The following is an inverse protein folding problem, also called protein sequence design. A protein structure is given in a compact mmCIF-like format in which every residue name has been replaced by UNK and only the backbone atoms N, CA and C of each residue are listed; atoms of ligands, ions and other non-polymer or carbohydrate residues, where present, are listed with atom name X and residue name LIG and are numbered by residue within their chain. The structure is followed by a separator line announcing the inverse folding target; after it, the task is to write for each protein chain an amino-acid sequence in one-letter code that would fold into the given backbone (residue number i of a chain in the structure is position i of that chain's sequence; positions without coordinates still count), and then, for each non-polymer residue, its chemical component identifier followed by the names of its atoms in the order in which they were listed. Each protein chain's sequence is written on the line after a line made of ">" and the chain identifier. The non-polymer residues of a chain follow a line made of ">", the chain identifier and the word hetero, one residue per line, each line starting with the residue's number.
data_IF_153313765765
#
_entry.id   IF_153313765765
#
_cell.length_a   1.000
_cell.length_b   1.000
_cell.length_c   1.000
_cell.angle_alpha   90.00
_cell.angle_beta   90.00
_cell.angle_gamma   90.00
#
_symmetry.space_group_name_H-M   'P 1'
#
loop_
_entity.id
_entity.type
_entity.pdbx_description
1 polymer ?
#
# COMPACT_ATOMS: atom_id res chain seq x y z
N UNK A 1 -30.62 37.22 6.83
CA UNK A 1 -30.83 35.95 7.27
C UNK A 1 -30.63 34.88 6.66
N UNK A 2 -31.85 34.96 5.51
CA UNK A 2 -31.62 34.18 4.38
C UNK A 2 -30.82 33.87 3.04
N UNK A 3 -30.29 35.44 2.56
CA UNK A 3 -28.97 35.66 1.92
C UNK A 3 -27.46 35.08 2.47
N UNK A 4 -27.32 35.44 3.84
CA UNK A 4 -25.97 35.19 4.07
C UNK A 4 -26.01 33.10 4.09
N UNK A 5 -27.42 32.45 4.23
CA UNK A 5 -27.39 31.18 4.28
C UNK A 5 -27.27 30.78 2.72
N UNK A 6 -27.52 31.03 1.72
CA UNK A 6 -27.38 30.89 0.43
C UNK A 6 -26.00 31.57 -0.30
N UNK A 7 -24.87 31.88 0.39
CA UNK A 7 -23.66 32.56 0.06
C UNK A 7 -22.84 31.04 0.79
N UNK A 8 -23.73 30.96 1.86
CA UNK A 8 -22.80 29.87 2.31
C UNK A 8 -22.71 28.35 1.73
N UNK A 9 -24.21 28.32 1.63
CA UNK A 9 -24.52 27.04 0.58
C UNK A 9 -23.67 26.49 -0.65
N UNK A 10 -23.78 28.16 -1.69
CA UNK A 10 -22.96 28.42 -2.74
C UNK A 10 -21.39 28.60 -2.30
N UNK A 11 -20.81 28.26 -1.76
CA UNK A 11 -19.70 28.14 -1.10
C UNK A 11 -19.33 26.92 -0.53
N UNK A 12 -20.25 26.29 -0.03
CA UNK A 12 -20.11 24.96 0.13
C UNK A 12 -20.02 23.91 -1.15
N UNK A 13 -21.20 24.51 -2.19
CA UNK A 13 -20.98 24.03 -3.35
C UNK A 13 -19.96 23.88 -4.23
N UNK A 14 -19.42 25.04 -4.50
CA UNK A 14 -18.60 25.54 -4.86
C UNK A 14 -17.18 24.87 -4.25
N UNK A 15 -16.77 24.44 -3.05
CA UNK A 15 -15.75 23.69 -2.11
C UNK A 15 -16.08 21.94 -2.58
N UNK A 16 -17.46 21.94 -2.82
CA UNK A 16 -17.55 20.50 -2.93
C UNK A 16 -17.43 19.85 -4.85
N UNK A 17 -17.47 20.86 -5.45
CA UNK A 17 -17.02 20.93 -6.94
C UNK A 17 -15.56 20.91 -6.87
N UNK A 18 -15.00 21.62 -6.46
CA UNK A 18 -13.48 21.69 -6.83
C UNK A 18 -12.82 20.50 -6.32
N UNK A 19 -13.63 19.87 -4.71
CA UNK A 19 -13.46 19.06 -4.49
C UNK A 19 -13.50 17.66 -5.18
N UNK A 20 -14.46 17.35 -5.92
CA UNK A 20 -14.87 16.86 -7.18
C UNK A 20 -13.96 16.50 -8.18
N UNK A 21 -13.73 17.79 -8.84
CA UNK A 21 -12.80 18.43 -9.75
C UNK A 21 -11.44 17.76 -9.52
N UNK A 22 -11.27 18.22 -7.95
CA UNK A 22 -9.47 17.69 -7.62
C UNK A 22 -9.59 15.93 -7.66
N UNK A 23 -10.54 15.26 -7.61
CA UNK A 23 -10.60 13.95 -7.75
C UNK A 23 -10.48 13.41 -9.22
N UNK A 24 -11.40 14.35 -9.85
CA UNK A 24 -11.63 13.75 -11.27
C UNK A 24 -10.87 14.16 -12.33
N UNK A 25 -9.42 15.25 -12.04
CA UNK A 25 -8.75 15.02 -13.27
C UNK A 25 -8.15 14.23 -13.85
N UNK A 26 -7.39 14.49 -15.06
CA UNK A 26 -6.27 13.18 -15.70
C UNK A 26 -5.17 12.84 -14.74
N UNK A 27 -5.34 12.06 -14.53
CA UNK A 27 -3.65 11.21 -14.06
C UNK A 27 -2.66 10.12 -15.33
N UNK A 28 -1.73 10.69 -15.35
CA UNK A 28 -0.85 9.38 -16.55
C UNK A 28 -0.75 8.25 -15.80
N UNK A 29 -1.62 7.02 -16.34
CA UNK A 29 -1.34 6.00 -16.38
C UNK A 29 -0.16 5.35 -17.37
N UNK A 30 0.61 3.90 -16.42
CA UNK A 30 2.13 3.30 -17.46
C UNK A 30 1.32 1.98 -17.95
N UNK A 31 0.62 1.60 -19.13
CA UNK A 31 -0.19 0.42 -19.66
C UNK A 31 0.88 -0.52 -19.70
N UNK A 32 2.25 -0.27 -20.20
CA UNK A 32 3.55 -0.93 -19.80
C UNK A 32 3.19 -2.37 -18.34
N UNK A 33 3.42 -0.96 -17.36
CA UNK A 33 3.40 -1.70 -15.87
C UNK A 33 2.35 -2.30 -15.78
N UNK A 34 1.12 -1.85 -16.22
CA UNK A 34 -0.19 -2.82 -16.12
C UNK A 34 -0.26 -4.76 -16.60
N UNK A 35 0.32 -4.18 -18.09
CA UNK A 35 1.03 -5.75 -18.79
C UNK A 35 2.00 -6.67 -18.09
N UNK A 36 3.17 -5.75 -17.57
CA UNK A 36 4.16 -6.10 -17.16
C UNK A 36 3.67 -7.30 -15.52
N UNK A 37 2.53 -6.64 -14.62
CA UNK A 37 1.99 -7.28 -13.40
C UNK A 37 0.88 -8.30 -13.75
N UNK A 38 0.31 -8.27 -14.68
CA UNK A 38 -0.36 -9.41 -15.36
C UNK A 38 0.13 -10.36 -15.58
N UNK A 39 1.69 -10.25 -16.68
CA UNK A 39 2.64 -11.03 -16.97
C UNK A 39 3.53 -11.85 -15.70
N UNK A 40 4.09 -10.87 -15.07
CA UNK A 40 5.13 -11.40 -13.80
C UNK A 40 4.39 -11.97 -12.58
N UNK A 41 3.34 -11.40 -11.89
CA UNK A 41 2.59 -11.39 -10.67
C UNK A 41 0.94 -11.93 -11.17
N UNK A 42 0.30 -11.95 -11.92
CA UNK A 42 -1.31 -12.30 -12.29
C UNK A 42 -1.48 -13.16 -11.91
N UNK A 43 -1.08 -14.12 -12.20
CA UNK A 43 -1.33 -15.79 -11.61
C UNK A 43 -1.15 -15.96 -10.26
N UNK A 44 -0.17 -15.30 -9.96
CA UNK A 44 0.11 -15.32 -8.24
C UNK A 44 -0.58 -15.19 -7.44
N UNK A 45 -0.87 -13.71 -8.02
CA UNK A 45 -2.12 -12.58 -6.80
C UNK A 45 -3.22 -13.28 -7.06
N UNK A 46 -3.93 -14.06 -8.28
CA UNK A 46 -4.99 -14.44 -8.23
C UNK A 46 -5.63 -15.48 -7.37
N UNK A 47 -4.34 -16.47 -7.09
CA UNK A 47 -4.25 -17.67 -6.13
C UNK A 47 -4.24 -17.72 -4.95
N UNK A 48 -3.94 -16.59 -4.56
CA UNK A 48 -3.63 -16.02 -3.18
C UNK A 48 -4.44 -14.95 -2.73
N UNK A 49 -5.12 -14.20 -3.78
CA UNK A 49 -5.84 -13.90 -3.26
C UNK A 49 -7.98 -14.40 -3.12
N UNK A 50 -7.49 -15.34 -3.76
CA UNK A 50 -8.56 -16.46 -4.05
C UNK A 50 -8.54 -17.02 -2.60
N UNK A 51 -7.81 -17.54 -2.19
CA UNK A 51 -7.10 -18.25 -0.99
C UNK A 51 -7.67 -17.55 0.70
N UNK A 52 -7.24 -16.31 0.04
CA UNK A 52 -7.22 -15.43 1.66
C UNK A 52 -8.82 -14.57 1.22
N UNK A 53 -9.46 -14.93 0.37
CA UNK A 53 -10.66 -14.43 0.56
C UNK A 53 -10.50 -12.59 0.39
N UNK A 54 -9.93 -11.91 -0.75
CA UNK A 54 -8.93 -10.52 -0.90
C UNK A 54 -9.71 -10.57 -2.51
N UNK A 55 -9.38 -8.91 -2.49
CA UNK A 55 -9.66 -8.51 -4.30
C UNK A 55 -8.40 -8.48 -5.17
N UNK A 56 -8.04 -9.13 -6.04
CA UNK A 56 -7.05 -9.44 -6.68
C UNK A 56 -7.04 -8.38 -7.44
N UNK A 57 -7.46 -7.92 -8.01
CA UNK A 57 -7.41 -6.31 -8.46
C UNK A 57 -6.89 -5.02 -7.99
N UNK A 58 -6.88 -5.35 -6.69
CA UNK A 58 -6.23 -4.26 -5.65
C UNK A 58 -4.93 -4.45 -5.60
N UNK A 59 -4.25 -6.24 -5.47
CA UNK A 59 -3.32 -6.06 -5.29
C UNK A 59 -2.04 -5.65 -6.79
N UNK A 60 -2.82 -6.31 -7.77
CA UNK A 60 -2.89 -6.09 -9.02
C UNK A 60 -1.99 -4.52 -9.13
N UNK A 61 -2.84 -3.71 -8.96
CA UNK A 61 -2.77 -2.29 -9.07
C UNK A 61 -1.90 -1.49 -8.01
N UNK A 62 -1.93 -2.43 -6.49
CA UNK A 62 -0.87 -2.14 -5.41
C UNK A 62 0.75 -2.26 -6.03
N UNK A 63 1.02 -3.21 -6.92
CA UNK A 63 2.09 -4.09 -7.53
C UNK A 63 2.27 -2.43 -8.53
N UNK A 64 1.66 -2.03 -9.12
CA UNK A 64 1.74 -1.24 -10.59
C UNK A 64 2.61 0.12 -9.66
N UNK A 65 1.97 0.25 -8.52
CA UNK A 65 2.05 1.54 -8.07
C UNK A 65 3.76 1.33 -7.37
N UNK A 66 3.80 0.22 -6.73
CA UNK A 66 4.86 0.08 -5.64
C UNK A 66 6.54 -0.37 -6.59
N UNK A 67 6.20 -1.71 -7.34
CA UNK A 67 7.20 -1.71 -8.03
C UNK A 67 7.17 -1.77 -9.92
N UNK A 68 6.40 -1.01 -10.21
CA UNK A 68 5.90 -0.64 -11.75
C UNK A 68 5.84 -2.26 -12.57
N UNK A 69 5.15 -3.39 -11.92
CA UNK A 69 5.61 -5.20 -12.17
C UNK A 69 6.55 -5.40 -12.82
N UNK A 70 7.75 -4.66 -12.07
CA UNK A 70 9.45 -5.18 -12.41
C UNK A 70 9.27 -6.43 -11.55
N UNK A 71 10.29 -7.30 -12.15
CA UNK A 71 10.41 -8.68 -11.44
C UNK A 71 12.17 -8.97 -11.83
N UNK A 72 12.68 -9.12 -10.76
CA UNK A 72 12.73 -8.95 -9.51
C UNK A 72 12.15 -7.29 -9.06
N UNK A 73 11.37 -7.41 -8.37
CA UNK A 73 11.20 -5.90 -7.77
C UNK A 73 12.50 -5.37 -6.88
N UNK A 74 12.96 -4.25 -7.24
CA UNK A 74 14.10 -3.29 -6.30
C UNK A 74 13.17 -3.54 -4.89
N UNK A 75 14.52 -3.39 -4.28
CA UNK A 75 14.14 -2.79 -2.76
C UNK A 75 14.99 -1.83 -2.30
N UNK A 76 14.42 -0.91 -1.69
CA UNK A 76 14.15 0.36 -0.94
C UNK A 76 14.98 0.60 0.33
N UNK A 77 16.16 1.18 0.42
CA UNK A 77 16.52 1.28 1.58
C UNK A 77 16.15 2.40 1.80
N UNK A 78 15.31 2.71 3.63
CA UNK A 78 15.12 4.03 4.29
C UNK A 78 15.93 4.10 5.39
N UNK A 79 16.98 5.39 5.07
CA UNK A 79 17.51 5.65 6.24
C UNK A 79 17.20 6.89 7.21
N UNK A 80 16.24 7.00 7.11
CA UNK A 80 15.16 7.64 8.18
C UNK A 80 15.08 6.54 9.47
N UNK A 81 14.50 5.32 8.52
CA UNK A 81 13.67 4.32 9.30
C UNK A 81 15.20 3.83 10.12
N UNK A 82 15.82 3.26 9.71
CA UNK A 82 17.06 2.84 10.39
C UNK A 82 17.87 3.60 11.43
N UNK A 83 17.67 5.33 11.00
CA UNK A 83 18.08 5.82 12.18
C UNK A 83 17.19 6.03 13.16
N UNK A 84 15.87 5.61 13.48
CA UNK A 84 15.14 5.60 14.47
C UNK A 84 15.02 4.15 14.97
N UNK A 85 15.26 3.07 14.03
CA UNK A 85 15.38 1.97 14.32
C UNK A 85 16.32 1.65 15.59
N UNK A 86 17.68 2.47 14.83
CA UNK A 86 18.92 2.43 15.96
C UNK A 86 19.10 3.20 17.17
N UNK A 87 17.73 3.96 17.10
CA UNK A 87 17.65 5.52 18.05
C UNK A 87 16.87 4.39 19.15
N UNK A 88 16.25 3.11 18.76
CA UNK A 88 15.09 2.74 19.97
C UNK A 88 16.22 1.52 20.76
N UNK A 89 17.16 0.85 19.58
CA UNK A 89 18.10 0.07 20.21
C UNK A 89 18.99 0.37 21.11
N UNK A 90 19.20 1.41 20.79
CA UNK A 90 20.84 2.10 21.94
C UNK A 90 19.91 3.18 23.36
N UNK A 91 18.38 2.55 22.77
CA UNK A 91 17.63 3.46 24.33
C UNK A 91 17.41 4.93 23.68
N UNK A 92 17.71 5.73 23.24
CA UNK A 92 17.51 7.04 23.06
C UNK A 92 16.41 7.24 21.99
N UNK A 93 15.62 6.59 22.10
CA UNK A 93 14.09 6.40 21.73
C UNK A 93 13.48 5.15 22.66
N UNK A 94 11.87 6.07 22.77
CA UNK A 94 10.71 4.76 23.69
C UNK A 94 10.70 3.70 22.85
N UNK A 95 10.18 4.13 21.86
CA UNK A 95 9.55 2.94 20.44
C UNK A 95 9.33 3.69 19.42
N UNK A 96 9.67 2.48 17.89
CA UNK A 96 8.93 3.07 16.87
C UNK A 96 7.66 1.96 16.70
N UNK A 97 6.82 2.78 16.54
CA UNK A 97 5.49 1.72 16.53
C UNK A 97 5.31 0.75 17.60
N UNK A 98 5.28 -0.22 17.18
CA UNK A 98 4.79 -1.48 18.60
C UNK A 98 6.32 -1.89 19.20
N UNK A 99 7.65 -1.48 17.97
CA UNK A 99 8.69 -1.96 18.06
C UNK A 99 9.51 -0.93 19.46
N UNK A 100 10.08 -1.80 20.33
CA UNK A 100 10.71 -1.38 21.83
C UNK A 100 12.41 -1.98 21.85
N UNK A 101 13.15 -1.42 22.43
CA UNK A 101 14.64 -1.89 23.05
C UNK A 101 14.86 -3.50 23.02
N UNK A 102 13.64 -4.01 23.91
CA UNK A 102 13.77 -5.24 23.78
C UNK A 102 13.66 -5.95 22.40
N UNK A 103 12.42 -5.73 21.84
CA UNK A 103 12.56 -6.38 20.21
C UNK A 103 14.18 -6.27 19.55
N UNK A 104 14.48 -4.59 19.63
CA UNK A 104 15.76 -4.74 19.02
C UNK A 104 17.16 -5.57 19.17
N UNK A 105 17.44 -5.74 20.80
CA UNK A 105 18.32 -5.45 21.75
C UNK A 105 19.47 -6.72 20.62
N UNK A 106 18.91 -8.18 20.47
CA UNK A 106 19.89 -9.00 19.25
C UNK A 106 19.93 -8.08 18.00
N UNK A 107 19.46 -7.64 17.63
CA UNK A 107 19.28 -7.52 15.99
C UNK A 107 21.02 -6.60 15.61
N UNK A 108 21.92 -7.47 14.64
CA UNK A 108 22.88 -6.85 14.19
C UNK A 108 22.94 -5.06 13.86
N UNK A 109 23.97 -4.29 13.33
CA UNK A 109 23.48 -3.27 12.49
C UNK A 109 23.17 -3.66 11.21
N UNK A 110 23.38 -4.51 10.22
CA UNK A 110 22.70 -5.42 9.35
C UNK A 110 21.33 -5.70 9.08
N UNK A 111 20.94 -6.62 10.44
CA UNK A 111 19.44 -6.88 10.34
C UNK A 111 18.56 -5.64 10.68
N UNK A 112 19.39 -4.86 11.50
CA UNK A 112 18.89 -3.40 11.39
C UNK A 112 18.49 -2.90 10.18
N UNK A 113 19.29 -2.84 8.92
CA UNK A 113 19.19 -2.51 7.81
C UNK A 113 18.23 -3.10 7.52
N UNK A 114 18.43 -4.23 6.84
CA UNK A 114 17.19 -5.47 6.58
C UNK A 114 15.80 -4.95 6.77
N UNK A 115 15.48 -4.99 8.64
CA UNK A 115 14.48 -4.31 8.67
C UNK A 115 13.89 -2.82 8.20
N UNK A 116 14.96 -2.26 7.94
CA UNK A 116 14.72 -0.80 7.63
C UNK A 116 14.61 -0.44 5.89
N UNK A 117 14.27 -1.69 5.27
CA UNK A 117 14.17 -1.90 3.96
C UNK A 117 13.39 -2.28 3.43
N UNK A 118 12.42 -1.52 2.18
CA UNK A 118 11.20 -2.21 2.23
C UNK A 118 11.28 -3.45 0.45
N UNK A 119 10.68 -4.26 0.91
CA UNK A 119 11.09 -5.82 0.26
C UNK A 119 9.63 -6.21 -0.75
N UNK A 120 9.90 -6.70 -1.92
CA UNK A 120 9.28 -7.48 -2.63
C UNK A 120 7.71 -6.46 -3.79
N UNK A 121 7.81 -6.70 -4.06
CA UNK A 121 6.54 -6.31 -5.04
C UNK A 121 5.23 -5.46 -4.72
N UNK A 122 5.22 -5.75 -3.29
CA UNK A 122 4.22 -4.71 -2.22
C UNK A 122 4.60 -3.59 -1.41
N UNK A 123 6.54 -3.51 -1.69
CA UNK A 123 7.57 -2.86 -0.86
C UNK A 123 6.92 -2.99 0.32
N UNK A 124 7.02 -4.12 1.21
CA UNK A 124 6.41 -4.11 2.92
C UNK A 124 7.88 -4.08 3.13
N UNK A 125 7.70 -2.81 4.47
CA UNK A 125 8.93 -2.60 5.66
C UNK A 125 8.85 -3.68 6.17
N UNK A 126 10.56 -4.51 5.77
CA UNK A 126 11.16 -5.60 6.68
C UNK A 126 11.19 -5.51 7.97
N UNK A 127 10.27 -4.34 8.81
CA UNK A 127 10.14 -4.07 10.63
C UNK A 127 9.24 -4.63 10.32
N UNK A 128 8.18 -5.19 9.85
CA UNK A 128 6.90 -5.62 9.59
C UNK A 128 7.08 -6.88 9.84
N UNK A 129 8.03 -7.66 9.79
CA UNK A 129 8.23 -8.87 9.90
C UNK A 129 8.20 -9.59 11.55
N UNK A 130 8.85 -8.57 12.36
CA UNK A 130 8.67 -8.37 13.64
C UNK A 130 6.93 -8.42 14.44
N UNK A 131 5.91 -7.75 13.59
CA UNK A 131 4.94 -7.90 14.07
C UNK A 131 3.99 -9.35 13.87
N UNK A 132 4.29 -9.61 12.49
CA UNK A 132 3.83 -11.09 12.02
C UNK A 132 4.97 -12.21 12.92
N UNK A 133 5.85 -11.84 13.40
CA UNK A 133 6.99 -13.08 13.71
C UNK A 133 7.28 -14.17 13.07
N UNK A 134 7.49 -13.47 11.97
CA UNK A 134 8.57 -14.33 10.96
C UNK A 134 9.44 -13.33 10.64
N UNK A 135 10.85 -13.95 10.27
CA UNK A 135 12.11 -13.49 9.52
C UNK A 135 11.93 -12.46 8.56
N UNK A 136 12.74 -12.14 8.29
CA UNK A 136 12.44 -10.74 6.94
C UNK A 136 12.81 -11.27 5.96
N UNK A 137 13.82 -12.45 6.17
CA UNK A 137 13.69 -13.38 4.60
C UNK A 137 12.27 -13.52 3.67
N UNK A 138 11.25 -13.85 4.65
CA UNK A 138 9.99 -14.44 3.99
C UNK A 138 9.50 -12.93 3.31
N UNK A 139 9.86 -11.79 3.41
CA UNK A 139 9.50 -10.57 2.87
C UNK A 139 10.33 -10.58 1.31
N UNK A 140 11.49 -11.56 1.32
CA UNK A 140 12.13 -11.33 0.04
C UNK A 140 11.73 -12.87 -0.97
N UNK A 141 12.50 -12.88 -1.78
CA UNK A 141 12.86 -14.37 -2.63
C UNK A 141 11.15 -14.74 -3.07
N UNK A 142 10.97 -15.80 -3.22
CA UNK A 142 9.70 -16.70 -4.01
C UNK A 142 8.14 -16.22 -2.69
N UNK A 143 8.77 -16.01 -2.03
CA UNK A 143 8.12 -16.02 -0.84
C UNK A 143 7.37 -14.52 -0.61
N UNK A 144 7.73 -13.88 -1.15
CA UNK A 144 7.51 -12.16 -0.76
C UNK A 144 6.15 -11.90 -0.90
N UNK A 145 5.51 -12.21 -1.85
CA UNK A 145 4.53 -11.67 -1.94
C UNK A 145 3.12 -12.20 -1.39
N UNK A 146 3.22 -13.53 -1.72
CA UNK A 146 2.53 -14.64 -0.25
C UNK A 146 2.47 -13.68 1.20
N UNK A 147 3.72 -13.55 1.68
CA UNK A 147 3.60 -13.03 2.88
C UNK A 147 3.00 -11.39 3.02
N UNK A 148 3.58 -10.80 2.04
CA UNK A 148 3.17 -9.46 1.89
C UNK A 148 1.74 -9.02 1.75
N UNK A 149 0.99 -10.11 1.30
CA UNK A 149 -0.56 -10.19 0.85
C UNK A 149 -1.08 -10.47 2.39
N UNK A 150 -0.31 -11.89 2.83
CA UNK A 150 -0.96 -11.47 4.37
C UNK A 150 -0.75 -10.92 5.48
N UNK A 151 0.25 -9.45 5.19
CA UNK A 151 0.27 -8.25 6.02
C UNK A 151 -0.49 -7.73 5.78
N UNK A 152 -0.66 -7.41 4.81
CA UNK A 152 -2.01 -6.86 4.04
C UNK A 152 -3.41 -7.45 4.59
N UNK A 153 -3.82 -8.22 4.13
CA UNK A 153 -5.05 -8.95 5.18
C UNK A 153 -5.17 -8.65 6.63
N UNK A 154 -3.91 -8.96 7.06
CA UNK A 154 -3.82 -8.57 9.12
C UNK A 154 -4.15 -6.93 9.32
N UNK A 155 -3.22 -6.13 8.21
CA UNK A 155 -3.68 -4.80 8.73
C UNK A 155 -4.39 -3.98 8.11
N UNK A 156 -5.09 -4.26 6.69
CA UNK A 156 -6.43 -3.48 6.68
C UNK A 156 -7.33 -3.80 5.58
N UNK A 157 -7.06 -5.44 5.56
CA UNK A 157 -8.39 -6.03 4.83
C UNK A 157 -9.93 -6.08 5.08
N UNK A 158 -9.90 -5.53 6.37
CA UNK A 158 -11.21 -5.22 6.43
C UNK A 158 -11.82 -3.86 5.66
N UNK A 159 -10.64 -2.80 5.44
CA UNK A 159 -11.13 -1.90 4.45
C UNK A 159 -11.10 -2.89 2.74
N UNK A 160 -10.18 -3.68 2.57
CA UNK A 160 -10.42 -4.18 1.15
C UNK A 160 -11.91 -5.00 0.99
N UNK A 161 -12.43 -5.90 2.27
CA UNK A 161 -13.45 -6.43 2.06
C UNK A 161 -14.68 -5.45 1.99
N UNK A 162 -14.43 -4.36 2.41
CA UNK A 162 -15.56 -3.35 2.27
C UNK A 162 -16.17 -2.37 1.02
N UNK A 163 -14.86 -2.48 -0.04
CA UNK A 163 -14.29 -1.89 -1.32
C UNK A 163 -13.77 -0.51 -1.12
N UNK A 164 -13.40 0.17 0.64
CA UNK A 164 -12.62 0.74 0.95
C UNK A 164 -11.24 1.17 0.48
N UNK A 165 -10.97 1.03 -0.87
CA UNK A 165 -9.75 0.76 -1.26
C UNK A 165 -8.90 2.49 -1.15
N UNK A 166 -9.62 3.50 -1.29
CA UNK A 166 -8.93 4.90 -0.58
C UNK A 166 -7.62 4.55 0.76
N UNK A 167 -8.98 4.15 1.46
CA UNK A 167 -8.47 4.04 2.84
C UNK A 167 -7.04 3.15 2.68
N UNK A 168 -7.75 1.67 1.92
CA UNK A 168 -6.36 0.27 1.70
C UNK A 168 -5.00 1.26 1.48
N UNK A 169 -4.99 1.57 0.38
CA UNK A 169 -3.94 2.60 -0.19
C UNK A 169 -3.27 3.16 0.66
N UNK A 170 -4.28 4.74 1.38
CA UNK A 170 -3.16 5.50 2.40
C UNK A 170 -3.09 4.56 3.54
N UNK A 171 -3.55 3.85 3.81
CA UNK A 171 -2.83 2.51 5.05
C UNK A 171 -1.74 2.25 4.47
N UNK A 172 -1.90 1.35 3.41
CA UNK A 172 -0.57 0.90 2.91
C UNK A 172 0.70 2.00 2.76
N UNK A 173 0.63 3.20 2.05
CA UNK A 173 1.54 4.01 2.16
C UNK A 173 2.15 4.78 3.57
N UNK A 174 0.77 5.04 4.20
CA UNK A 174 1.39 5.81 5.43
C UNK A 174 1.14 5.26 6.75
N UNK A 175 0.94 4.32 6.73
CA UNK A 175 0.19 3.72 7.93
C UNK A 175 -0.98 4.03 8.61
N UNK A 176 -1.85 4.71 8.41
CA UNK A 176 -2.91 5.35 8.55
C UNK A 176 -4.32 5.55 7.76
N UNK A 177 -5.82 5.50 7.68
CA UNK A 177 -6.78 5.71 7.30
C UNK A 177 -6.39 6.91 6.63
N UNK A 178 -6.81 7.49 5.66
CA UNK A 178 -7.21 8.65 5.50
C UNK A 178 -7.40 9.60 6.62
N UNK A 179 -7.30 11.07 6.41
CA UNK A 179 -7.30 12.14 7.39
C UNK A 179 -9.09 12.19 7.65
N UNK A 180 -9.66 12.99 8.31
CA UNK A 180 -11.39 13.40 8.35
C UNK A 180 -11.29 14.35 7.15
N UNK A 181 -10.55 15.52 6.91
CA UNK A 181 -10.00 16.22 6.24
C UNK A 181 -10.17 15.75 4.48
N UNK A 182 -10.11 14.59 4.27
CA UNK A 182 -9.78 13.89 3.25
C UNK A 182 -8.50 14.09 2.30
N UNK A 183 -7.91 15.08 2.63
CA UNK A 183 -6.44 15.13 2.27
C UNK A 183 -5.05 14.08 2.35
N UNK A 184 -5.02 13.75 1.15
CA UNK A 184 -4.00 12.41 1.12
C UNK A 184 -2.29 13.25 1.61
N UNK A 185 -1.47 12.58 2.62
CA UNK A 185 -0.84 12.43 3.23
C UNK A 185 0.50 12.09 2.47
N UNK A 186 0.26 11.05 1.54
CA UNK A 186 1.24 10.70 0.49
C UNK A 186 1.97 11.27 -0.18
N UNK A 187 3.27 10.71 -0.33
CA UNK A 187 4.16 11.22 -0.98
C UNK A 187 4.15 12.17 -2.16
N UNK A 188 3.21 11.00 -3.29
CA UNK A 188 2.56 11.28 -4.61
C UNK A 188 1.46 11.89 -4.51
N UNK A 189 0.97 12.83 -4.37
CA UNK A 189 -0.43 13.35 -3.90
C UNK A 189 -1.76 12.55 -5.04
N UNK A 190 -1.25 11.53 -6.39
CA UNK A 190 -2.06 11.19 -6.93
C UNK A 190 -1.80 9.64 -6.70
N UNK A 191 -1.10 9.18 -5.77
CA UNK A 191 -1.05 7.96 -5.18
C UNK A 191 -2.74 6.91 -5.29
N UNK A 192 -3.06 7.04 -4.48
CA UNK A 192 -4.95 6.74 -4.13
C UNK A 192 -5.37 7.06 -5.12
N UNK A 193 -5.32 7.97 -6.61
CA UNK A 193 -6.33 8.08 -7.57
C UNK A 193 -5.54 7.27 -8.25
N UNK A 194 -4.65 7.19 -8.94
CA UNK A 194 -3.65 6.03 -9.79
C UNK A 194 -4.00 4.64 -9.38
N UNK A 195 -4.06 4.84 -8.26
CA UNK A 195 -4.56 2.88 -7.57
C UNK A 195 -6.10 2.79 -7.82
N UNK A 196 -6.76 3.57 -7.97
CA UNK A 196 -8.25 3.22 -7.70
C UNK A 196 -8.82 3.29 -9.59
N UNK A 197 -8.08 4.04 -10.24
CA UNK A 197 -7.95 3.66 -11.74
C UNK A 197 -7.34 2.49 -12.47
N UNK A 198 -6.13 1.75 -11.75
CA UNK A 198 -5.63 0.80 -12.02
C UNK A 198 -6.57 -0.18 -11.51
N UNK A 199 -6.87 -0.45 -10.02
CA UNK A 199 -8.38 -1.26 -9.94
C UNK A 199 -9.44 -1.71 -10.91
N UNK A 200 -9.97 -0.45 -11.62
CA UNK A 200 -11.07 -0.81 -12.39
C UNK A 200 -10.32 -1.39 -14.00
N UNK A 201 -9.08 -0.85 -14.48
CA UNK A 201 -8.93 -1.43 -15.33
C UNK A 201 -8.08 -3.26 -14.77
N UNK A 202 -7.66 -3.32 -14.02
CA UNK A 202 -7.73 -5.14 -13.66
C UNK A 202 -9.36 -5.49 -13.37
N UNK A 203 -10.18 -5.23 -13.15
CA UNK A 203 -11.77 -5.59 -13.01
C UNK A 203 -12.44 -5.45 -14.75
N UNK A 204 -12.27 -4.91 -15.27
CA UNK A 204 -12.29 -4.90 -16.56
C UNK A 204 -11.69 -5.70 -17.24
N UNK A 205 -10.84 -5.99 -17.01
CA UNK A 205 -10.13 -7.49 -17.84
C UNK A 205 -10.33 -8.54 -16.90
N UNK A 206 -10.49 -8.88 -15.81
CA UNK A 206 -10.99 -9.87 -15.10
C UNK A 206 -12.72 -10.51 -15.48
N UNK A 207 -13.60 -9.54 -15.74
CA UNK A 207 -14.68 -9.17 -16.32
C UNK A 207 -14.85 -10.03 -17.95
N UNK A 208 -13.79 -9.73 -18.44
CA UNK A 208 -13.92 -10.68 -20.27
C UNK A 208 -12.97 -11.46 -20.26
N UNK A 209 -12.39 -11.76 -19.10
CA UNK A 209 -10.98 -13.69 -19.16
C UNK A 209 -11.50 -13.50 -17.73
N UNK A 210 -12.57 -14.46 -17.43
CA UNK A 210 -12.28 -15.35 -16.41
C UNK A 210 -11.53 -15.86 -15.82
N UNK A 211 -10.79 -16.26 -14.76
CA UNK A 211 -9.79 -17.07 -14.62
C UNK A 211 -10.83 -18.36 -15.15
N UNK A 212 -9.43 -19.12 -16.16
CA UNK A 212 -9.82 -20.36 -16.07
C UNK A 212 -9.49 -21.26 -14.87
N UNK A 213 -10.26 -21.65 -14.30
CA UNK A 213 -9.80 -22.58 -13.40
C UNK A 213 -9.21 -24.25 -13.65
N UNK A 214 -8.28 -24.05 -14.16
CA UNK A 214 -7.57 -25.53 -14.19
C UNK A 214 -7.07 -26.44 -13.18
#
# INVERSE_FOLDING_TARGET
>A
MRSLLWILLFGIFIAFIFWIRQQSGPVKLHKSSVELTTQNYGVQVDKFAQEMGLPSAYFKALIVLECSGERPPKSRYERHVYKRLYRVKKGKRKRYGSITKKTLRKFSNGQLKDLATSWGPLQIMGYQSLAMKIPVSRFKEEFALYYSMQWVKNTYGNYLKKGDYANAFHIHNTGKPLPASGRSRTYDPNYIKKGLKYIKIFEDKENKEPPVLR
#
